data_IF_425104321342
#
_entry.id   IF_425104321342
#
_cell.length_a   1.000
_cell.length_b   1.000
_cell.length_c   1.000
_cell.angle_alpha   90.00
_cell.angle_beta   90.00
_cell.angle_gamma   90.00
#
_symmetry.space_group_name_H-M   'P 1'
#
loop_
_entity.id
_entity.type
_entity.pdbx_description
1 polymer ?
#
# COMPACT_ATOMS: atom_id res chain seq x y z
N UNK A 1 8.51 -19.30 23.95
CA UNK A 1 7.26 -18.19 24.09
C UNK A 1 7.84 -16.55 23.60
N UNK A 2 8.72 -16.01 24.15
CA UNK A 2 9.25 -14.99 23.17
C UNK A 2 10.08 -15.15 22.13
N UNK A 3 10.99 -15.66 21.66
CA UNK A 3 11.15 -16.40 20.47
C UNK A 3 10.05 -16.62 19.82
N UNK A 4 9.23 -17.43 20.43
CA UNK A 4 8.23 -17.66 19.37
C UNK A 4 6.97 -16.43 18.84
N UNK A 5 6.93 -15.76 19.85
CA UNK A 5 6.10 -14.46 19.60
C UNK A 5 6.54 -13.30 18.77
N UNK A 6 8.43 -12.97 18.69
CA UNK A 6 9.45 -12.49 17.76
C UNK A 6 9.09 -12.66 16.36
N UNK A 7 8.83 -14.07 16.04
CA UNK A 7 8.85 -15.00 15.30
C UNK A 7 7.32 -15.17 14.36
N UNK A 8 6.43 -15.15 15.31
CA UNK A 8 5.33 -14.53 14.92
C UNK A 8 4.64 -13.36 14.15
N UNK A 9 5.17 -12.48 15.27
CA UNK A 9 4.99 -10.83 14.61
C UNK A 9 5.71 -10.62 13.13
N UNK A 10 6.91 -11.11 12.89
CA UNK A 10 7.70 -11.05 11.76
C UNK A 10 6.81 -11.64 10.59
N UNK A 11 6.24 -12.95 10.65
CA UNK A 11 5.76 -13.93 9.84
C UNK A 11 4.08 -12.72 9.68
N UNK A 12 3.47 -12.42 10.30
CA UNK A 12 1.89 -11.36 10.40
C UNK A 12 2.63 -9.99 9.62
N UNK A 13 3.71 -9.74 10.24
CA UNK A 13 4.25 -8.36 9.10
C UNK A 13 4.50 -8.65 7.90
N UNK A 14 5.26 -9.41 7.62
CA UNK A 14 5.42 -10.26 5.79
C UNK A 14 4.04 -10.82 5.44
N UNK A 15 3.27 -10.89 6.01
CA UNK A 15 1.72 -11.24 5.15
C UNK A 15 0.82 -10.09 5.35
N UNK A 16 0.81 -9.34 5.97
CA UNK A 16 0.05 -7.79 5.75
C UNK A 16 0.86 -7.13 4.85
N UNK A 17 2.49 -7.13 4.38
CA UNK A 17 3.23 -6.28 3.78
C UNK A 17 2.67 -7.11 2.13
N UNK A 18 2.67 -8.42 1.76
CA UNK A 18 2.03 -9.39 0.64
C UNK A 18 1.14 -8.82 0.19
N UNK A 19 -0.31 -8.76 1.15
CA UNK A 19 -1.58 -8.59 0.66
C UNK A 19 -1.61 -7.24 0.46
N UNK A 20 -0.90 -6.12 1.27
CA UNK A 20 -0.67 -4.36 0.45
C UNK A 20 -0.10 -4.68 -0.72
N UNK A 21 0.78 -5.11 -1.31
CA UNK A 21 1.56 -5.36 -2.79
C UNK A 21 0.60 -6.23 -3.74
N UNK A 22 -0.16 -6.96 -3.50
CA UNK A 22 -1.38 -7.86 -3.76
C UNK A 22 -1.95 -6.67 -4.50
N UNK A 23 -3.01 -6.10 -3.17
CA UNK A 23 -3.84 -4.76 -3.29
C UNK A 23 -3.89 -3.71 -4.13
N UNK A 24 -2.32 -3.03 -4.41
CA UNK A 24 -1.67 -1.78 -5.18
C UNK A 24 -1.69 -2.46 -6.09
N UNK A 25 -1.45 -3.76 -6.99
CA UNK A 25 -1.16 -4.47 -7.97
C UNK A 25 -2.45 -4.21 -8.47
N UNK A 26 -3.59 -4.84 -7.76
CA UNK A 26 -4.73 -4.81 -8.42
C UNK A 26 -5.48 -2.94 -8.44
N UNK A 27 -5.22 -2.31 -7.47
CA UNK A 27 -5.61 -1.08 -7.90
C UNK A 27 -4.38 -0.16 -9.14
N UNK A 28 -3.47 -0.82 -9.27
CA UNK A 28 -2.70 -0.13 -10.59
C UNK A 28 -3.53 -0.37 -11.78
N UNK A 29 -3.89 -1.64 -12.00
CA UNK A 29 -4.35 -2.27 -13.04
C UNK A 29 -5.65 -1.52 -13.07
N UNK A 30 -6.63 -0.95 -12.34
CA UNK A 30 -7.45 -0.20 -12.62
C UNK A 30 -7.22 1.14 -12.79
N UNK A 31 -6.30 1.83 -12.31
CA UNK A 31 -5.67 3.08 -12.51
C UNK A 31 -5.16 3.01 -14.09
N UNK A 32 -4.50 2.22 -14.84
CA UNK A 32 -4.66 1.86 -16.00
C UNK A 32 -5.64 1.59 -16.86
N UNK A 33 -6.51 1.07 -16.35
CA UNK A 33 -7.75 1.11 -17.40
C UNK A 33 -8.29 2.03 -17.46
N UNK A 34 -8.38 3.20 -16.15
CA UNK A 34 -9.23 4.47 -15.98
C UNK A 34 -8.55 5.49 -16.85
N UNK A 35 -7.31 5.47 -17.01
CA UNK A 35 -6.29 6.13 -17.63
C UNK A 35 -6.48 5.89 -19.49
N UNK A 36 -6.57 4.57 -19.39
CA UNK A 36 -6.84 4.71 -21.18
C UNK A 36 -8.00 5.22 -21.62
N UNK A 37 -9.53 4.78 -20.51
CA UNK A 37 -10.88 5.29 -21.13
C UNK A 37 -11.05 6.86 -21.20
N UNK A 38 -10.11 7.57 -20.47
CA UNK A 38 -9.87 9.04 -19.87
C UNK A 38 -9.77 9.53 -21.52
N UNK A 39 -8.10 9.37 -22.06
CA UNK A 39 -7.43 9.01 -23.17
C UNK A 39 -8.35 8.80 -24.56
N UNK A 40 -9.19 7.93 -24.33
CA UNK A 40 -10.62 7.60 -25.28
C UNK A 40 -11.29 8.68 -25.31
N UNK A 41 -11.42 8.86 -24.19
CA UNK A 41 -12.94 10.15 -24.33
C UNK A 41 -12.24 11.45 -24.99
N UNK A 42 -10.49 11.89 -24.46
CA UNK A 42 -10.79 12.98 -24.72
C UNK A 42 -9.99 13.17 -25.93
N UNK A 43 -9.21 11.63 -26.99
CA UNK A 43 -9.58 11.42 -28.04
C UNK A 43 -10.55 11.85 -29.06
N UNK A 44 -11.74 11.55 -28.58
CA UNK A 44 -12.99 11.34 -29.22
C UNK A 44 -13.58 12.32 -29.63
N UNK A 45 -13.63 13.37 -27.93
CA UNK A 45 -13.67 14.76 -28.14
C UNK A 45 -12.94 15.63 -28.77
N UNK A 46 -12.08 15.20 -28.94
CA UNK A 46 -11.12 16.45 -29.58
C UNK A 46 -11.20 16.10 -31.47
N UNK A 47 -11.12 15.03 -31.92
CA UNK A 47 -11.62 15.06 -33.22
C UNK A 47 -12.87 14.84 -33.40
N UNK A 48 -13.97 15.10 -32.66
CA UNK A 48 -15.55 15.09 -32.90
C UNK A 48 -15.31 16.92 -33.18
N UNK A 49 -14.46 17.49 -32.17
CA UNK A 49 -14.17 19.14 -32.49
C UNK A 49 -14.01 19.42 -33.65
N UNK A 50 -12.80 18.95 -33.94
CA UNK A 50 -11.98 19.12 -34.97
C UNK A 50 -12.95 18.69 -36.58
N UNK A 51 -13.32 17.76 -36.43
CA UNK A 51 -14.40 17.55 -37.68
C UNK A 51 -15.85 18.31 -37.73
N UNK A 52 -16.18 18.21 -36.69
CA UNK A 52 -17.32 18.97 -36.69
C UNK A 52 -17.19 20.95 -36.77
N UNK A 53 -15.83 21.12 -37.20
CA UNK A 53 -15.30 22.46 -37.44
C UNK A 53 -15.16 23.02 -38.92
N UNK A 54 -14.95 21.07 -39.61
CA UNK A 54 -14.64 21.49 -41.09
C UNK A 54 -16.02 20.77 -41.71
N UNK A 55 -16.89 21.50 -41.68
CA UNK A 55 -18.17 20.82 -42.02
C UNK A 55 -18.61 21.26 -43.52
N UNK A 56 -18.80 21.11 -44.56
CA UNK A 56 -18.29 20.76 -45.72
C UNK A 56 -20.65 21.05 -46.43
N UNK A 57 -20.48 21.57 -47.20
CA UNK A 57 -22.07 21.93 -47.28
C UNK A 57 -22.85 20.26 -47.82
N UNK A 58 -21.67 18.89 -48.19
CA UNK A 58 -22.61 18.08 -48.30
C UNK A 58 -22.28 17.54 -47.31
N UNK A 59 -21.37 17.82 -46.33
CA UNK A 59 -21.31 16.91 -44.99
C UNK A 59 -22.20 17.04 -43.98
N UNK A 60 -23.28 18.70 -43.82
CA UNK A 60 -23.81 19.02 -43.20
C UNK A 60 -24.92 17.82 -42.65
N UNK A 61 -25.53 17.27 -43.50
CA UNK A 61 -26.77 16.27 -43.23
C UNK A 61 -26.24 15.03 -42.07
N UNK A 62 -24.73 14.65 -41.99
CA UNK A 62 -24.50 13.72 -41.47
C UNK A 62 -23.92 14.05 -39.68
N UNK A 63 -23.78 15.57 -39.99
CA UNK A 63 -23.45 15.90 -38.69
C UNK A 63 -24.25 16.26 -37.73
N UNK A 64 -25.25 16.30 -37.83
CA UNK A 64 -26.06 16.38 -36.02
C UNK A 64 -26.14 14.26 -35.81
N UNK A 65 -26.43 13.30 -36.89
CA UNK A 65 -26.18 11.87 -36.71
C UNK A 65 -25.04 11.51 -35.47
N UNK A 66 -23.61 12.23 -36.51
CA UNK A 66 -22.29 12.08 -35.74
C UNK A 66 -22.12 12.79 -34.34
N UNK A 67 -22.47 14.00 -34.07
CA UNK A 67 -22.36 14.60 -32.53
C UNK A 67 -23.04 13.60 -31.78
N UNK A 68 -24.38 13.22 -32.10
CA UNK A 68 -25.29 12.18 -31.00
C UNK A 68 -24.57 10.87 -30.97
N UNK A 69 -24.19 10.33 -32.06
CA UNK A 69 -22.72 9.19 -31.60
C UNK A 69 -21.74 9.02 -30.83
N UNK A 70 -21.47 10.22 -31.10
CA UNK A 70 -20.11 10.91 -30.18
C UNK A 70 -20.68 11.09 -28.67
N UNK A 71 -21.77 12.04 -28.51
CA UNK A 71 -22.09 11.80 -27.38
C UNK A 71 -22.04 11.08 -26.59
N UNK A 72 -23.36 9.82 -27.49
CA UNK A 72 -23.45 8.81 -26.29
C UNK A 72 -22.34 7.79 -26.36
N UNK A 73 -21.39 7.70 -26.83
CA UNK A 73 -19.98 7.12 -26.84
C UNK A 73 -19.53 8.08 -25.67
N UNK A 74 -19.19 9.46 -25.85
CA UNK A 74 -18.59 9.98 -24.78
C UNK A 74 -19.30 9.38 -23.23
N UNK A 75 -20.42 9.38 -23.05
CA UNK A 75 -21.64 8.78 -21.68
C UNK A 75 -21.56 7.99 -21.38
N UNK A 76 -21.34 7.03 -22.50
CA UNK A 76 -20.69 5.57 -22.26
C UNK A 76 -19.49 5.17 -21.31
N UNK A 77 -18.33 6.08 -21.94
CA UNK A 77 -16.96 6.06 -21.29
C UNK A 77 -17.34 6.67 -19.93
N UNK A 78 -17.86 8.02 -19.93
CA UNK A 78 -17.86 8.35 -18.20
C UNK A 78 -18.47 7.25 -17.35
N UNK A 79 -19.52 6.69 -18.14
CA UNK A 79 -20.23 5.70 -17.10
C UNK A 79 -19.44 4.75 -16.61
N UNK A 80 -18.56 4.47 -17.47
CA UNK A 80 -17.48 3.24 -17.16
C UNK A 80 -16.33 3.45 -16.58
N UNK A 81 -15.96 4.95 -16.49
CA UNK A 81 -14.86 5.05 -15.71
C UNK A 81 -15.79 5.28 -14.71
N UNK A 82 -16.77 5.89 -14.32
CA UNK A 82 -17.57 6.20 -12.62
C UNK A 82 -17.56 4.97 -12.14
N UNK A 83 -17.94 3.60 -12.97
CA UNK A 83 -17.81 2.33 -12.56
C UNK A 83 -16.52 1.95 -11.65
N UNK A 84 -15.72 2.29 -12.45
CA UNK A 84 -14.23 1.68 -11.84
C UNK A 84 -13.88 1.92 -11.23
N UNK A 85 -14.21 3.77 -10.79
CA UNK A 85 -14.01 4.88 -9.58
C UNK A 85 -14.49 4.13 -8.60
N UNK A 86 -15.98 3.84 -8.52
CA UNK A 86 -16.55 2.74 -7.55
C UNK A 86 -15.88 1.89 -6.78
N UNK A 87 -15.54 0.81 -7.88
CA UNK A 87 -14.32 -0.15 -7.70
C UNK A 87 -12.70 -0.03 -7.11
N UNK A 88 -12.69 1.31 -7.06
CA UNK A 88 -11.16 1.29 -6.62
C UNK A 88 -11.60 2.28 -5.49
N UNK A 89 -12.77 3.17 -4.58
CA UNK A 89 -12.73 3.30 -3.35
C UNK A 89 -12.30 2.16 -2.25
N UNK A 90 -13.06 0.85 -2.11
CA UNK A 90 -12.74 0.18 -1.33
C UNK A 90 -11.69 -0.54 -1.47
N UNK A 91 -10.75 -0.87 -2.48
CA UNK A 91 -9.55 -1.02 -2.66
C UNK A 91 -8.42 -0.27 -2.30
N UNK A 92 -8.94 0.93 -1.93
CA UNK A 92 -8.42 2.06 -1.34
C UNK A 92 -8.19 2.18 0.13
N UNK A 93 -9.38 1.89 0.50
CA UNK A 93 -9.89 1.90 1.90
C UNK A 93 -9.37 0.74 2.86
N UNK A 94 -9.26 -0.69 2.14
CA UNK A 94 -8.83 -1.94 2.23
C UNK A 94 -7.02 -1.40 2.06
N UNK A 95 -6.14 -1.02 1.43
CA UNK A 95 -4.96 -0.70 1.60
C UNK A 95 -4.88 0.28 2.48
N UNK A 96 -5.13 1.43 2.99
CA UNK A 96 -5.01 2.07 4.05
C UNK A 96 -5.69 0.74 5.64
N UNK A 97 -6.32 0.62 5.21
CA UNK A 97 -6.71 -0.70 6.98
C UNK A 97 -4.72 -1.42 7.07
N UNK A 98 -4.95 -2.42 5.86
CA UNK A 98 -3.83 -2.80 6.01
C UNK A 98 -2.73 -2.66 6.57
N UNK A 99 -2.08 -1.05 5.52
CA UNK A 99 -1.11 0.16 6.02
C UNK A 99 -0.96 -0.17 7.58
N UNK A 100 -1.80 0.17 8.08
CA UNK A 100 -2.14 0.64 9.25
C UNK A 100 -1.71 -0.36 10.64
N UNK A 101 -2.54 -1.76 9.78
CA UNK A 101 -1.92 -3.06 10.46
C UNK A 101 -0.63 -3.51 10.47
N UNK A 102 -0.11 -3.41 9.31
CA UNK A 102 1.39 -3.54 8.82
C UNK A 102 2.34 -2.75 9.89
N UNK A 103 2.15 -1.42 10.29
CA UNK A 103 2.75 -0.41 10.92
C UNK A 103 2.59 -0.75 12.42
N UNK A 104 0.82 -1.56 12.83
CA UNK A 104 1.23 -2.12 14.38
C UNK A 104 1.87 -2.98 14.35
N UNK A 105 1.75 -3.99 13.67
CA UNK A 105 2.65 -5.26 13.82
C UNK A 105 4.60 -5.01 14.30
N UNK A 106 5.31 -4.00 12.59
CA UNK A 106 5.86 -3.62 12.94
C UNK A 106 6.64 -2.96 14.20
N UNK A 107 5.76 -2.20 14.98
CA UNK A 107 6.13 -1.19 15.86
C UNK A 107 5.93 -2.13 16.99
N UNK A 108 4.65 -3.38 17.03
CA UNK A 108 4.96 -4.24 18.15
C UNK A 108 6.46 -5.28 18.16
N UNK A 109 6.67 -5.81 17.17
CA UNK A 109 8.29 -6.51 16.86
C UNK A 109 9.27 -5.99 17.53
N UNK A 110 9.35 -4.32 16.94
CA UNK A 110 10.54 -3.70 17.51
C UNK A 110 10.79 -3.74 19.35
N UNK A 111 9.35 -3.29 19.51
CA UNK A 111 9.37 -3.71 21.36
C UNK A 111 9.67 -4.52 21.57
N UNK A 112 9.04 -5.78 21.10
CA UNK A 112 9.01 -6.99 21.73
C UNK A 112 10.99 -7.48 21.26
N UNK A 113 11.21 -6.70 20.38
CA UNK A 113 13.48 -6.63 20.25
C UNK A 113 13.78 -6.53 21.21
N UNK A 114 13.21 -5.12 21.28
CA UNK A 114 13.76 -4.38 22.04
C UNK A 114 14.08 -4.62 23.82
N UNK A 115 13.12 -4.85 24.13
CA UNK A 115 12.40 -5.99 25.69
C UNK A 115 13.17 -7.07 25.43
N UNK A 116 13.85 -7.84 24.46
CA UNK A 116 14.47 -8.76 24.41
C UNK A 116 15.84 -8.58 24.85
N UNK A 117 16.34 -7.79 23.90
CA UNK A 117 17.80 -7.35 24.29
C UNK A 117 17.99 -6.39 26.05
N UNK A 118 17.00 -5.77 26.14
CA UNK A 118 17.41 -5.33 27.14
C UNK A 118 17.25 -6.36 28.31
N UNK A 119 16.69 -7.30 28.31
CA UNK A 119 16.60 -8.66 29.38
C UNK A 119 17.76 -9.38 28.81
N UNK A 120 18.04 -9.56 28.22
CA UNK A 120 19.40 -9.65 27.87
C UNK A 120 20.43 -9.02 28.36
N UNK A 121 20.59 -8.23 28.31
CA UNK A 121 21.47 -6.86 28.81
C UNK A 121 21.50 -7.04 30.55
N UNK A 122 20.18 -7.31 31.20
CA UNK A 122 20.31 -6.89 32.48
C UNK A 122 20.80 -8.51 32.66
N UNK A 123 20.50 -9.63 32.71
CA UNK A 123 21.25 -11.38 33.03
C UNK A 123 22.58 -10.99 33.10
N UNK A 124 23.34 -10.39 31.47
CA UNK A 124 24.81 -9.84 31.27
C UNK A 124 25.34 -9.46 32.95
N UNK A 125 24.79 -8.57 32.84
CA UNK A 125 25.20 -7.58 33.32
C UNK A 125 25.37 -8.21 35.22
N UNK A 126 23.88 -9.01 36.05
CA UNK A 126 24.10 -9.59 36.90
C UNK A 126 25.11 -10.60 37.26
N UNK A 127 25.42 -11.00 36.04
CA UNK A 127 26.37 -12.29 35.88
C UNK A 127 27.78 -11.35 35.80
N UNK A 128 28.21 -10.26 35.76
CA UNK A 128 28.85 -9.34 35.34
C UNK A 128 29.54 -9.16 37.05
N UNK A 129 28.46 -8.92 37.78
CA UNK A 129 28.09 -8.14 39.24
C UNK A 129 28.83 -9.22 39.92
N UNK A 130 28.20 -10.21 39.63
CA UNK A 130 28.13 -11.96 40.90
C UNK A 130 29.81 -12.35 40.32
N UNK A 131 30.56 -12.40 39.72
CA UNK A 131 31.26 -12.00 39.12
C UNK A 131 32.95 -11.33 39.94
N UNK A 132 32.22 -10.22 40.21
CA UNK A 132 33.01 -9.19 40.35
C UNK A 132 32.85 -8.95 41.85
N UNK A 133 31.80 -9.10 42.94
CA UNK A 133 31.54 -10.31 43.98
C UNK A 133 32.06 -11.30 44.71
N UNK A 134 32.02 -12.41 43.70
CA UNK A 134 33.28 -13.07 44.02
C UNK A 134 34.92 -12.80 43.97
N UNK A 135 35.10 -12.91 43.24
CA UNK A 135 36.47 -11.82 43.13
C UNK A 135 36.96 -11.20 44.72
N UNK A 136 35.99 -10.02 44.15
CA UNK A 136 36.14 -9.49 45.54
C UNK A 136 36.27 -9.71 47.06
N UNK A 137 35.41 -11.11 47.67
CA UNK A 137 35.09 -12.27 48.20
C UNK A 137 36.52 -13.30 48.43
N UNK A 138 37.33 -13.25 47.30
CA UNK A 138 38.56 -14.03 47.28
C UNK A 138 39.39 -13.95 47.79
N UNK A 139 39.74 -12.24 47.16
CA UNK A 139 40.98 -11.23 47.27
C UNK A 139 40.47 -11.04 48.79
N UNK A 140 39.48 -10.91 49.88
CA UNK A 140 39.85 -10.51 50.84
C UNK A 140 39.67 -11.70 52.06
N UNK A 141 39.64 -12.56 51.81
CA UNK A 141 39.65 -14.12 52.14
C UNK A 141 41.25 -14.58 52.14
N UNK A 142 41.54 -14.18 51.20
CA UNK A 142 43.15 -14.56 51.05
C UNK A 142 44.31 -13.34 51.87
N UNK A 143 44.41 -12.53 52.58
CA UNK A 143 45.12 -11.82 52.49
C UNK A 143 46.38 -12.51 52.82
N UNK A 144 47.57 -11.48 52.38
CA UNK A 144 48.85 -12.42 52.64
C UNK A 144 49.24 -11.70 53.83
#
# INVERSE_FOLDING_TARGET
MARDRIAALDVIGRLRRRELEEQAAELATLNAQVARLEGERDTLVARARDELHVTSLETAPYAAGFREAVRETVSWLDTEIGALNQRRQPLEDRMRALFQDAKTYDKLLEQARAKKAADLARREQAQIEERTLQRWLRDRDDPE
#
